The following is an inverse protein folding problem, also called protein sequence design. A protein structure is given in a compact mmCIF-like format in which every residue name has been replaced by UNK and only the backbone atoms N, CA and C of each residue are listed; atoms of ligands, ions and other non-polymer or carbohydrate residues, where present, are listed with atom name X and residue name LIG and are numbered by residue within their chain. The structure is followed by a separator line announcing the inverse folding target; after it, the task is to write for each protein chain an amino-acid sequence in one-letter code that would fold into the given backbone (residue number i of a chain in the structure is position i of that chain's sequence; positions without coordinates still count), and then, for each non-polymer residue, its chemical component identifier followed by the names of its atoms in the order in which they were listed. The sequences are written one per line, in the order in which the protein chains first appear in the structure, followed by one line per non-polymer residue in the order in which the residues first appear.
data_IF_107905589547
#
_entry.id   IF_107905589547
#
_cell.length_a   1.000
_cell.length_b   1.000
_cell.length_c   1.000
_cell.angle_alpha   90.00
_cell.angle_beta   90.00
_cell.angle_gamma   90.00
#
_symmetry.space_group_name_H-M   'P 1'
#
loop_
_entity.id
_entity.type
_entity.pdbx_description
1 polymer ?
#
# COMPACT_ATOMS: atom_id res chain seq x y z
N UNK A 1 -0.73 -22.62 15.45
CA UNK A 1 -0.78 -21.25 15.02
C UNK A 1 -1.13 -20.47 15.44
N UNK A 2 -0.89 -19.04 15.27
CA UNK A 2 -1.58 -17.69 15.82
C UNK A 2 -2.74 -17.30 15.35
N UNK A 3 -3.78 -16.67 15.67
CA UNK A 3 -4.99 -15.73 14.40
C UNK A 3 -4.49 -15.01 13.88
N UNK A 4 -4.34 -15.33 12.59
CA UNK A 4 -4.25 -14.11 11.34
C UNK A 4 -4.45 -12.67 11.71
N UNK A 5 -5.58 -12.27 12.47
CA UNK A 5 -6.03 -11.04 12.88
C UNK A 5 -5.19 -10.85 14.27
N UNK A 6 -4.31 -11.12 14.53
CA UNK A 6 -3.30 -10.69 16.04
C UNK A 6 -2.33 -9.92 15.46
N UNK A 7 -1.99 -9.91 13.68
CA UNK A 7 -0.71 -8.97 13.46
C UNK A 7 -1.37 -8.57 11.95
N UNK A 8 -2.55 -8.15 11.77
CA UNK A 8 -3.15 -7.91 10.09
C UNK A 8 -3.49 -6.22 10.46
N UNK A 9 -2.15 -5.18 10.12
CA UNK A 9 -2.67 -3.75 9.85
C UNK A 9 -2.63 -3.42 8.63
N UNK A 10 -3.69 -3.41 8.09
CA UNK A 10 -4.00 -3.57 6.29
C UNK A 10 -3.43 -2.31 5.82
N UNK A 11 -2.86 -0.99 6.64
CA UNK A 11 -3.45 0.09 6.28
C UNK A 11 -1.18 -0.21 6.15
N UNK A 12 -0.84 -0.36 7.45
CA UNK A 12 0.78 -1.15 6.90
C UNK A 12 0.95 -2.30 6.16
N UNK A 13 0.26 -3.00 6.00
CA UNK A 13 0.68 -3.48 4.76
C UNK A 13 0.38 -3.70 3.41
N UNK A 14 -0.82 -2.29 2.62
CA UNK A 14 -0.69 -1.88 1.36
C UNK A 14 0.32 -0.72 1.11
N UNK A 15 0.97 -0.29 2.53
CA UNK A 15 2.16 0.55 2.38
C UNK A 15 3.32 -0.21 1.70
N UNK A 16 3.23 -1.40 2.65
CA UNK A 16 4.92 -1.89 2.17
C UNK A 16 5.07 -2.56 0.96
N UNK A 17 3.66 -3.31 0.46
CA UNK A 17 3.35 -3.96 -0.61
C UNK A 17 3.46 -2.61 -1.82
N UNK A 18 3.28 -1.21 -1.26
CA UNK A 18 3.37 -0.14 -2.40
C UNK A 18 5.00 0.47 -2.55
N UNK A 19 5.50 -0.21 -1.76
CA UNK A 19 6.79 0.41 -1.56
C UNK A 19 7.68 -1.10 -2.63
N UNK A 20 7.41 -1.99 -2.34
CA UNK A 20 8.21 -3.15 -3.74
C UNK A 20 7.35 -2.66 -4.88
N UNK A 21 6.28 -2.55 -4.95
CA UNK A 21 5.66 -2.13 -6.01
C UNK A 21 6.14 -0.73 -7.06
N UNK A 22 6.84 0.11 -5.94
CA UNK A 22 7.53 1.14 -6.43
C UNK A 22 8.85 0.96 -6.72
N UNK A 23 9.90 -0.07 -6.09
CA UNK A 23 10.89 -0.29 -6.74
C UNK A 23 10.79 -1.42 -8.50
N UNK A 24 9.51 -1.78 -8.07
CA UNK A 24 9.71 -2.52 -9.37
C UNK A 24 9.01 -1.95 -10.52
N UNK A 25 8.86 -0.56 -10.42
CA UNK A 25 8.27 0.94 -11.18
C UNK A 25 7.20 0.04 -11.94
N UNK A 26 6.42 -0.27 -10.96
CA UNK A 26 4.65 -0.91 -11.01
C UNK A 26 3.40 0.08 -10.45
N UNK A 27 2.61 0.00 -10.74
CA UNK A 27 1.62 0.94 -9.98
C UNK A 27 0.36 -0.68 -9.50
N UNK A 28 -0.39 -0.57 -8.79
CA UNK A 28 -1.18 -1.78 -8.09
C UNK A 28 -2.14 -0.98 -8.36
N UNK A 29 -3.06 -1.94 -8.83
CA UNK A 29 -4.49 -1.92 -8.78
C UNK A 29 -5.50 -2.25 -6.92
N UNK A 30 -6.79 -1.32 -7.11
CA UNK A 30 -6.91 -1.71 -6.06
C UNK A 30 -7.35 -3.36 -5.60
N UNK A 31 -7.67 -4.28 -6.32
CA UNK A 31 -8.26 -5.42 -6.16
C UNK A 31 -6.75 -6.39 -5.40
N UNK A 32 -5.37 -5.71 -6.32
CA UNK A 32 -3.97 -6.34 -5.64
C UNK A 32 -3.66 -6.16 -4.54
N UNK A 33 -3.98 -5.04 -4.01
CA UNK A 33 -4.36 -3.84 -2.74
C UNK A 33 -4.83 -5.09 -2.16
N UNK A 34 -5.97 -5.36 -1.89
CA UNK A 34 -7.05 -5.71 -1.22
C UNK A 34 -6.32 -7.15 -0.65
N UNK A 35 -5.99 -7.85 -1.94
CA UNK A 35 -5.36 -8.86 -1.60
C UNK A 35 -3.67 -9.17 -0.90
N UNK A 36 -2.98 -7.99 -0.89
CA UNK A 36 -2.00 -7.88 -0.20
C UNK A 36 -2.04 -7.81 1.17
N UNK A 37 -2.67 -6.74 1.40
CA UNK A 37 -3.68 -6.45 2.95
C UNK A 37 -4.47 -7.85 3.28
N UNK A 38 -4.68 -8.73 2.95
CA UNK A 38 -5.81 -9.77 3.25
C UNK A 38 -7.21 -9.32 3.63
N UNK A 39 -7.90 -8.22 3.19
CA UNK A 39 -9.34 -7.34 3.45
C UNK A 39 -10.16 -7.14 2.46
N UNK A 40 -11.48 -7.35 2.62
CA UNK A 40 -12.09 -6.94 1.34
C UNK A 40 -12.30 -5.90 1.13
N UNK A 41 -12.51 -5.58 -0.44
CA UNK A 41 -12.54 -4.45 -1.16
C UNK A 41 -13.14 -3.17 0.03
N UNK A 42 -14.18 -2.87 0.61
CA UNK A 42 -14.68 -2.06 0.87
C UNK A 42 -13.72 -1.57 2.30
N UNK A 43 -13.28 -2.44 3.31
CA UNK A 43 -12.42 -2.30 3.90
C UNK A 43 -10.85 -1.41 3.16
N UNK A 44 -10.39 -2.12 2.04
CA UNK A 44 -9.11 -1.56 1.01
C UNK A 44 -9.75 -0.12 1.10
N UNK A 45 -10.57 0.10 0.25
CA UNK A 45 -11.28 1.14 0.11
C UNK A 45 -10.96 2.62 1.16
N UNK A 46 -12.02 2.27 2.66
CA UNK A 46 -11.86 3.00 3.56
C UNK A 46 -10.63 3.39 4.01
N UNK A 47 -9.23 2.61 3.98
CA UNK A 47 -8.05 2.45 4.33
C UNK A 47 -7.08 3.52 3.32
N UNK A 48 -7.38 3.18 2.21
CA UNK A 48 -6.79 3.75 0.78
C UNK A 48 -7.61 5.82 0.99
N UNK A 49 -8.44 5.75 1.36
CA UNK A 49 -9.45 6.48 1.49
C UNK A 49 -8.95 7.81 3.26
N UNK A 50 -8.01 7.03 4.00
CA UNK A 50 -7.44 7.53 5.13
C UNK A 50 -5.81 7.92 4.34
N UNK A 51 -5.64 6.97 3.92
CA UNK A 51 -3.70 6.98 3.42
C UNK A 51 -3.69 8.26 2.27
N UNK A 52 -4.98 8.50 1.82
CA UNK A 52 -4.75 9.67 0.51
C UNK A 52 -4.70 11.10 1.64
N UNK A 53 -6.06 10.97 2.78
CA UNK A 53 -5.93 12.19 3.40
C UNK A 53 -4.55 12.25 4.09
N UNK A 54 -3.98 11.73 4.11
CA UNK A 54 -2.86 11.70 4.65
C UNK A 54 -1.34 11.90 4.33
N UNK A 55 -1.97 12.38 2.79
CA UNK A 55 -0.93 12.18 1.58
C UNK A 55 0.70 11.39 1.41
N UNK A 56 0.03 9.90 1.80
CA UNK A 56 0.96 8.49 1.76
C UNK A 56 0.56 8.52 0.54
N UNK A 57 -0.74 8.08 0.31
CA UNK A 57 -1.24 7.14 -1.58
C UNK A 57 -1.63 8.27 -2.10
N UNK A 58 -1.68 7.71 -3.43
CA UNK A 58 -2.30 8.77 -4.66
C UNK A 58 -2.97 7.34 -5.62
N UNK A 59 -4.15 7.58 -5.50
CA UNK A 59 -4.98 7.09 -6.86
C UNK A 59 -5.42 7.74 -8.01
N UNK A 60 -4.88 7.10 -8.88
CA UNK A 60 -5.06 7.52 -10.19
C UNK A 60 -5.60 6.74 -11.62
N UNK A 61 -6.47 7.24 -12.21
CA UNK A 61 -7.27 6.51 -13.28
C UNK A 61 -6.26 5.24 -13.96
N UNK A 62 -6.19 4.33 -14.27
CA UNK A 62 -5.41 3.39 -15.59
C UNK A 62 -5.55 4.30 -16.21
N UNK A 63 -4.19 4.23 -17.19
CA UNK A 63 -3.62 4.47 -18.50
C UNK A 63 -4.62 4.49 -19.98
N UNK A 64 -4.96 2.66 -19.76
CA UNK A 64 -5.59 2.27 -20.78
C UNK A 64 -7.00 2.11 -19.97
N UNK A 65 -8.14 2.47 -19.01
CA UNK A 65 -8.98 2.29 -19.16
C UNK A 65 -9.35 2.71 -17.53
N UNK A 66 -9.90 4.02 -17.79
CA UNK A 66 -10.61 5.13 -16.76
C UNK A 66 -11.26 4.75 -15.98
N UNK A 67 -12.38 3.63 -16.05
CA UNK A 67 -12.42 2.38 -15.10
C UNK A 67 -11.96 1.91 -13.97
N UNK A 68 -10.80 1.54 -14.30
CA UNK A 68 -9.85 0.77 -13.42
C UNK A 68 -9.14 1.98 -12.50
N UNK A 69 -8.86 2.15 -11.21
CA UNK A 69 -7.83 2.95 -10.47
C UNK A 69 -6.61 2.11 -10.38
N UNK A 70 -5.65 2.70 -10.14
CA UNK A 70 -4.26 2.40 -10.01
C UNK A 70 -3.97 3.17 -8.70
N UNK A 71 -3.46 2.48 -7.41
CA UNK A 71 -2.35 3.34 -6.32
C UNK A 71 -0.94 3.07 -6.53
N UNK A 72 -0.40 4.00 -6.00
CA UNK A 72 0.92 4.07 -5.78
C UNK A 72 0.86 5.18 -4.00
N UNK A 73 2.41 5.25 -3.92
CA UNK A 73 2.75 6.13 -3.35
C UNK A 73 2.81 7.47 -3.48
N UNK A 74 2.60 8.10 -2.96
CA UNK A 74 3.25 9.56 -3.36
C UNK A 74 4.77 9.84 -2.58
N UNK A 75 5.32 11.35 -3.16
CA UNK A 75 6.57 11.48 -2.82
C UNK A 75 6.82 11.16 -1.25
N UNK A 76 6.29 12.33 -0.94
CA UNK A 76 5.95 12.39 0.85
C UNK A 76 5.72 10.65 1.78
N UNK A 77 4.59 9.68 1.02
CA UNK A 77 4.45 8.12 1.09
C UNK A 77 5.77 7.60 0.92
N UNK A 78 6.20 7.46 -0.17
CA UNK A 78 7.59 6.80 -0.14
C UNK A 78 9.01 7.29 0.56
N UNK A 79 8.65 8.71 0.58
CA UNK A 79 9.99 9.46 1.39
C UNK A 79 10.03 9.05 2.98
N UNK A 80 8.60 8.78 3.72
CA UNK A 80 8.09 8.28 5.01
C UNK A 80 8.76 6.91 5.32
N UNK A 81 8.05 5.70 4.28
CA UNK A 81 8.66 4.70 4.31
C UNK A 81 9.70 3.81 4.11
N UNK A 82 10.34 4.72 3.14
CA UNK A 82 12.35 4.91 3.02
C UNK A 82 12.86 4.83 4.27
N UNK A 83 12.53 6.02 4.56
CA UNK A 83 13.43 6.88 6.11
C UNK A 83 12.97 5.60 7.41
N UNK A 84 11.28 5.03 7.33
CA UNK A 84 11.17 4.54 8.28
C UNK A 84 11.91 3.05 8.28
N UNK A 85 12.01 2.11 7.33
CA UNK A 85 12.64 1.32 6.68
C UNK A 85 13.87 1.15 6.73
N UNK A 86 14.57 2.31 6.64
CA UNK A 86 16.29 2.37 7.24
C UNK A 86 16.55 2.71 8.45
N UNK A 87 15.67 2.98 9.20
CA UNK A 87 16.06 3.27 10.89
C UNK A 87 15.99 2.10 11.33
N UNK A 88 15.05 0.84 10.75
CA UNK A 88 14.54 -0.18 12.08
C UNK A 88 15.34 -1.14 10.87
N UNK A 89 16.35 -0.63 9.93
CA UNK A 89 17.57 -1.85 9.18
C UNK A 89 17.43 -3.52 9.87
N UNK A 90 15.72 -3.42 8.72
CA UNK A 90 15.89 -5.35 8.64
C UNK A 90 16.98 -5.98 8.26
N UNK A 91 17.87 -6.48 9.34
CA UNK A 91 19.35 -7.22 8.78
C UNK A 91 18.64 -8.47 8.47
N UNK A 92 18.74 -8.46 7.26
CA UNK A 92 18.86 -9.83 6.38
C UNK A 92 19.37 -10.66 7.25
N UNK A 93 18.84 -12.22 7.91
CA UNK A 93 19.06 -13.14 8.62
C UNK A 93 20.51 -13.71 7.18
#
# INVERSE_FOLDING_TARGET
MLPDQLFADPAWDMLLYLVVAEEEGRRSSISRLCRAAAVPTTTALRWIGVLESQDLVRRTPHPSDGRIFVVSLTEKGSADMHGLLATYRLRPA
#
